data_IF_005392232235
#
_entry.id   IF_005392232235
#
_cell.length_a   1.000
_cell.length_b   1.000
_cell.length_c   1.000
_cell.angle_alpha   90.00
_cell.angle_beta   90.00
_cell.angle_gamma   90.00
#
_symmetry.space_group_name_H-M   'P 1'
#
loop_
_entity.id
_entity.type
_entity.pdbx_description
1 polymer ?
#
# COMPACT_ATOMS: atom_id res chain seq x y z
N UNK A 1 -10.95 -10.55 8.71
CA UNK A 1 -10.55 -9.91 9.50
C UNK A 1 -10.46 -8.21 8.12
N UNK A 2 -9.61 -8.81 6.92
CA UNK A 2 -9.81 -7.35 6.24
C UNK A 2 -10.92 -6.78 6.33
N UNK A 3 -12.43 -7.12 5.92
CA UNK A 3 -13.53 -6.47 5.74
C UNK A 3 -13.67 -5.43 7.09
N UNK A 4 -13.32 -6.10 8.47
CA UNK A 4 -13.44 -5.42 9.39
C UNK A 4 -12.81 -4.38 9.66
N UNK A 5 -11.55 -4.28 9.15
CA UNK A 5 -10.16 -3.11 9.06
C UNK A 5 -10.97 -2.43 8.09
N UNK A 6 -11.59 -2.24 7.18
CA UNK A 6 -12.19 -1.33 5.99
C UNK A 6 -12.77 -0.66 6.21
N UNK A 7 -14.49 -1.59 7.18
CA UNK A 7 -15.57 -0.95 7.77
C UNK A 7 -15.09 0.01 9.21
N UNK A 8 -14.20 -0.14 9.72
CA UNK A 8 -13.52 0.61 10.78
C UNK A 8 -13.02 1.56 10.33
N UNK A 9 -12.23 1.66 9.15
CA UNK A 9 -11.54 3.17 8.63
C UNK A 9 -12.51 4.01 8.12
N UNK A 10 -13.63 3.00 7.35
CA UNK A 10 -14.72 4.05 6.87
C UNK A 10 -15.91 4.37 7.49
N UNK A 11 -15.56 3.88 9.02
CA UNK A 11 -16.32 5.06 10.17
C UNK A 11 -16.03 5.95 11.16
N UNK A 12 -14.59 5.35 10.88
CA UNK A 12 -13.33 6.60 11.61
C UNK A 12 -13.06 7.47 11.14
N UNK A 13 -12.76 7.39 9.54
CA UNK A 13 -12.16 8.87 8.56
C UNK A 13 -13.19 9.65 8.85
N UNK A 14 -13.11 11.26 9.23
CA UNK A 14 -13.82 12.07 8.46
C UNK A 14 -14.84 12.04 7.30
N UNK A 15 -15.80 12.04 7.22
CA UNK A 15 -16.36 12.27 5.98
C UNK A 15 -15.97 13.51 4.47
N UNK A 16 -15.75 14.20 5.42
CA UNK A 16 -15.07 15.98 4.67
C UNK A 16 -12.99 15.75 3.50
N UNK A 17 -12.76 14.51 4.45
CA UNK A 17 -11.53 14.27 3.57
C UNK A 17 -11.85 13.62 2.66
N UNK A 18 -12.58 13.40 1.53
CA UNK A 18 -12.33 12.15 0.46
C UNK A 18 -13.41 12.41 -0.38
N UNK A 19 -13.47 12.47 -1.50
CA UNK A 19 -14.76 12.35 -2.37
C UNK A 19 -15.49 10.98 -2.70
N UNK A 20 -14.32 9.90 -2.01
CA UNK A 20 -15.41 8.79 -2.12
C UNK A 20 -14.74 8.00 -1.15
N UNK A 21 -15.11 6.76 -0.32
CA UNK A 21 -14.49 5.85 0.52
C UNK A 21 -13.11 5.55 0.34
N UNK A 22 -12.03 5.57 1.21
CA UNK A 22 -11.25 5.53 0.84
C UNK A 22 -10.57 4.09 0.98
N UNK A 23 -9.37 3.84 -0.12
CA UNK A 23 -8.95 2.92 -0.63
C UNK A 23 -8.45 2.13 0.82
N UNK A 24 -8.82 0.83 0.92
CA UNK A 24 -7.94 0.53 2.21
C UNK A 24 -7.37 -1.13 2.25
N UNK A 25 -6.26 -1.02 1.74
CA UNK A 25 -5.51 -1.84 1.24
C UNK A 25 -4.59 -2.62 2.87
N UNK A 26 -4.94 -4.10 3.11
CA UNK A 26 -4.35 -4.55 4.34
C UNK A 26 -3.22 -5.89 4.05
N UNK A 27 -2.09 -5.29 4.14
CA UNK A 27 -1.28 -6.42 3.95
C UNK A 27 -0.32 -7.58 5.37
N UNK A 28 0.42 -8.17 5.51
CA UNK A 28 1.23 -8.86 6.67
C UNK A 28 1.73 -7.36 7.86
N UNK A 29 2.40 -6.67 6.85
CA UNK A 29 2.89 -5.52 7.99
C UNK A 29 2.35 -4.62 7.93
N UNK A 30 1.29 -3.86 7.21
CA UNK A 30 0.85 -2.84 7.54
C UNK A 30 -0.74 -3.00 6.94
N UNK A 31 -1.43 -1.71 7.15
CA UNK A 31 -2.70 -1.38 6.20
C UNK A 31 -2.36 0.39 5.89
N UNK A 32 -2.74 0.30 4.50
CA UNK A 32 -2.07 1.58 3.64
C UNK A 32 -3.69 2.02 3.13
N UNK A 33 -3.98 3.11 3.55
CA UNK A 33 -5.10 4.10 3.81
C UNK A 33 -4.90 5.18 2.30
N UNK A 34 -5.72 5.20 1.49
CA UNK A 34 -5.55 6.11 0.21
C UNK A 34 -6.93 6.50 -0.20
N UNK A 35 -6.95 7.68 0.03
CA UNK A 35 -8.25 8.58 0.01
C UNK A 35 -8.31 9.81 -1.49
N UNK A 36 -9.15 9.76 -2.29
CA UNK A 36 -9.11 10.61 -3.24
C UNK A 36 -9.58 11.76 -3.11
N UNK A 37 -8.82 12.91 -3.28
CA UNK A 37 -9.51 14.31 -2.69
C UNK A 37 -10.07 14.83 -4.25
N UNK A 38 -11.05 15.79 -4.13
CA UNK A 38 -11.25 16.54 -4.63
C UNK A 38 -10.21 18.00 -5.80
N UNK A 39 -10.65 17.25 -7.04
CA UNK A 39 -9.82 18.05 -8.24
C UNK A 39 -10.22 19.01 -7.99
N UNK A 40 -8.89 20.05 -7.99
CA UNK A 40 -8.91 21.70 -7.98
C UNK A 40 -8.68 22.38 -9.77
N UNK A 41 -10.17 22.71 -9.74
CA UNK A 41 -9.88 23.67 -11.37
C UNK A 41 -9.13 24.68 -11.61
N UNK A 42 -7.95 24.34 -12.09
CA UNK A 42 -6.79 24.68 -12.91
C UNK A 42 -6.72 24.52 -14.53
N UNK A 43 -5.96 25.43 -15.38
CA UNK A 43 -5.29 25.15 -16.28
C UNK A 43 -4.38 24.50 -16.69
N UNK A 44 -3.61 24.50 -15.29
CA UNK A 44 -2.12 23.37 -14.82
C UNK A 44 -2.83 22.72 -13.69
N UNK A 45 -3.37 21.07 -14.01
CA UNK A 45 -4.69 20.33 -13.00
C UNK A 45 -3.20 18.90 -13.04
N UNK A 46 -2.25 19.16 -12.83
CA UNK A 46 -0.68 18.32 -12.55
C UNK A 46 -0.29 19.35 -11.16
N UNK A 47 0.31 20.77 -11.41
CA UNK A 47 0.41 21.42 -10.24
C UNK A 47 -0.19 21.95 -9.23
N UNK A 48 -1.52 21.81 -9.62
CA UNK A 48 -2.41 22.19 -8.64
C UNK A 48 -3.07 21.17 -7.98
N UNK A 49 -3.03 19.96 -8.25
CA UNK A 49 -3.31 18.48 -7.51
C UNK A 49 -2.26 17.76 -6.71
N UNK A 50 -0.89 18.20 -7.11
CA UNK A 50 0.57 18.13 -6.22
C UNK A 50 0.41 19.05 -5.14
N UNK A 51 -0.21 20.62 -5.39
CA UNK A 51 -0.74 21.43 -4.10
C UNK A 51 -1.35 21.09 -2.76
N UNK A 52 -2.93 20.52 -3.79
CA UNK A 52 -3.83 20.02 -2.61
C UNK A 52 -3.37 18.79 -2.39
N UNK A 53 -2.65 17.98 -2.53
CA UNK A 53 -2.36 16.81 -2.02
C UNK A 53 -1.49 17.44 -0.59
N UNK A 54 -0.17 18.06 -0.80
CA UNK A 54 0.64 18.39 0.22
C UNK A 54 -0.09 19.35 0.97
N UNK A 55 -1.15 20.67 0.86
CA UNK A 55 -1.93 20.91 1.43
C UNK A 55 -2.63 19.65 2.36
N UNK A 56 -3.20 18.86 1.76
CA UNK A 56 -3.93 18.23 2.85
C UNK A 56 -3.27 17.21 3.90
N UNK A 57 -1.59 16.83 3.14
CA UNK A 57 -0.79 16.52 4.03
C UNK A 57 -0.28 16.92 5.29
N UNK A 58 -0.08 17.78 5.62
CA UNK A 58 -0.17 18.93 6.34
C UNK A 58 -1.15 19.21 7.12
N UNK A 59 -2.59 19.21 6.82
CA UNK A 59 -3.82 19.81 7.78
C UNK A 59 -3.82 18.81 7.91
N UNK A 60 -4.17 17.42 7.65
CA UNK A 60 -4.20 16.51 8.43
C UNK A 60 -3.77 15.67 9.37
N UNK A 61 -2.80 15.99 9.09
CA UNK A 61 -1.07 15.05 9.48
C UNK A 61 -1.92 14.51 11.37
N UNK A 62 -2.15 15.61 12.06
CA UNK A 62 -2.16 15.38 13.45
C UNK A 62 -3.29 14.37 13.81
N UNK A 63 -4.48 14.51 13.12
CA UNK A 63 -5.87 13.72 12.99
C UNK A 63 -5.20 12.30 12.62
N UNK A 64 -4.56 12.22 11.61
CA UNK A 64 -4.07 10.76 10.71
C UNK A 64 -2.98 10.20 11.52
N UNK A 65 -2.18 10.87 12.49
CA UNK A 65 -1.74 10.23 13.47
C UNK A 65 -2.27 9.62 14.64
N UNK A 66 -3.18 10.66 14.72
CA UNK A 66 -4.01 9.63 16.04
C UNK A 66 -5.09 8.48 15.69
N UNK A 67 -5.60 8.79 14.89
CA UNK A 67 -6.42 7.24 13.62
C UNK A 67 -5.24 6.28 13.78
N UNK A 68 -4.28 6.31 12.97
CA UNK A 68 -3.20 5.42 12.57
C UNK A 68 -2.93 4.75 14.37
N UNK A 69 -3.08 5.63 15.22
CA UNK A 69 -2.31 4.96 16.53
C UNK A 69 -3.60 4.09 16.90
N UNK A 70 -4.63 4.18 16.68
CA UNK A 70 -5.73 3.89 17.29
C UNK A 70 -5.84 2.44 16.62
N UNK A 71 -6.19 2.44 14.99
CA UNK A 71 -6.02 1.59 14.50
C UNK A 71 -4.76 0.67 14.57
N UNK A 72 -3.31 0.98 14.79
CA UNK A 72 -2.34 0.01 15.63
C UNK A 72 -2.31 -0.81 16.70
N UNK A 73 -3.42 0.10 17.68
CA UNK A 73 -3.64 -0.63 19.15
C UNK A 73 -4.75 -1.76 18.91
N UNK A 74 -5.33 -1.47 17.91
CA UNK A 74 -6.84 -2.44 17.61
C UNK A 74 -6.38 -3.71 16.74
N UNK A 75 -5.55 -3.25 15.84
CA UNK A 75 -5.24 -4.14 15.08
C UNK A 75 -3.66 -5.10 14.79
N UNK A 76 -2.74 -4.07 15.44
CA UNK A 76 -1.77 -4.25 15.70
C UNK A 76 -0.79 -4.41 14.12
N UNK A 77 -1.13 -3.61 13.42
CA UNK A 77 -0.61 -2.91 11.94
C UNK A 77 -0.31 -1.58 12.01
N UNK A 78 1.08 -1.28 11.29
CA UNK A 78 1.26 -0.09 11.53
C UNK A 78 0.47 0.41 10.27
N UNK A 79 0.17 1.82 10.15
CA UNK A 79 -0.93 2.21 8.97
C UNK A 79 0.04 3.15 8.15
N UNK A 80 0.32 3.37 6.62
CA UNK A 80 0.48 4.14 6.22
C UNK A 80 -0.82 4.84 5.14
N UNK A 81 -0.31 6.32 4.71
CA UNK A 81 -1.57 7.14 4.04
C UNK A 81 -0.84 7.43 3.07
N UNK A 82 -1.60 7.74 2.01
CA UNK A 82 -1.53 8.56 0.92
C UNK A 82 -2.80 9.27 0.94
N UNK A 83 -2.74 10.13 -0.66
CA UNK A 83 -4.06 10.65 -1.26
C UNK A 83 -3.66 10.76 -2.80
N UNK A 84 -4.59 10.55 -3.37
CA UNK A 84 -5.19 10.88 -4.92
C UNK A 84 -5.58 12.19 -5.48
N UNK A 85 -5.11 12.87 -6.71
CA UNK A 85 -6.17 14.06 -6.61
C UNK A 85 -5.83 14.21 -8.72
N UNK A 86 -6.70 13.37 -9.00
CA UNK A 86 -6.70 13.46 -10.50
C UNK A 86 -5.94 12.67 -10.96
N UNK A 87 -4.48 12.62 -12.05
CA UNK A 87 -3.73 12.33 -12.33
C UNK A 87 -2.75 11.97 -11.09
N UNK A 88 -1.99 12.42 -10.07
CA UNK A 88 -1.33 12.09 -9.45
C UNK A 88 -1.97 11.53 -7.80
N UNK A 89 -0.53 10.62 -7.72
CA UNK A 89 -0.88 10.03 -6.38
C UNK A 89 0.76 10.09 -5.60
N UNK A 90 0.57 10.64 -3.92
CA UNK A 90 1.42 10.93 -3.80
C UNK A 90 1.44 9.69 -2.09
N UNK A 91 2.20 9.02 -1.34
CA UNK A 91 2.06 8.11 -0.02
C UNK A 91 3.33 9.32 0.34
N UNK A 92 2.70 9.40 1.57
CA UNK A 92 2.72 10.50 2.86
C UNK A 92 3.97 9.71 3.76
N UNK A 93 3.66 8.34 3.92
CA UNK A 93 4.23 7.42 5.11
C UNK A 93 4.01 6.03 4.42
N UNK A 94 5.50 5.79 4.13
CA UNK A 94 5.58 4.36 3.60
C UNK A 94 6.30 3.15 4.30
N UNK A 95 5.64 2.39 5.07
CA UNK A 95 6.70 1.37 5.95
C UNK A 95 8.19 0.72 4.90
N UNK A 96 8.94 0.74 5.41
CA UNK A 96 10.17 -0.02 4.88
C UNK A 96 10.82 -1.36 5.94
N UNK A 97 10.17 -2.93 5.85
CA UNK A 97 10.67 -3.68 6.25
C UNK A 97 11.29 -4.50 5.83
N UNK A 98 12.57 -4.43 6.25
CA UNK A 98 13.18 -6.03 5.64
C UNK A 98 13.16 -7.06 5.56
N UNK A 99 13.39 -7.77 4.28
CA UNK A 99 13.17 -9.12 4.05
C UNK A 99 14.15 -10.09 3.54
N UNK A 100 14.60 -11.20 4.85
CA UNK A 100 15.29 -11.87 4.82
C UNK A 100 15.31 -12.91 3.87
N UNK A 101 15.98 -13.24 2.88
CA UNK A 101 16.20 -14.24 2.09
C UNK A 101 17.08 -15.12 2.06
N UNK A 102 17.00 -16.36 1.75
CA UNK A 102 18.95 -17.23 1.94
C UNK A 102 19.26 -17.64 0.23
N UNK A 103 19.97 -17.08 -0.06
CA UNK A 103 20.46 -16.90 -1.29
C UNK A 103 21.53 -18.20 -1.87
N UNK A 104 21.03 -18.94 -2.29
CA UNK A 104 22.62 -19.68 -3.05
C UNK A 104 23.76 -18.89 -3.63
N UNK A 105 24.60 -19.57 -4.15
CA UNK A 105 25.69 -18.83 -4.47
C UNK A 105 25.79 -18.48 -6.16
N UNK A 106 24.74 -19.09 -7.16
CA UNK A 106 24.52 -18.39 -8.53
C UNK A 106 24.18 -17.32 -7.90
N UNK A 107 22.60 -17.25 -7.62
CA UNK A 107 21.83 -16.32 -7.29
C UNK A 107 22.43 -15.02 -6.66
N UNK A 108 23.85 -14.83 -5.90
CA UNK A 108 24.50 -14.16 -5.41
C UNK A 108 25.32 -13.21 -5.81
N UNK A 109 25.79 -14.47 -7.03
CA UNK A 109 26.41 -13.62 -8.10
C UNK A 109 25.96 -12.91 -9.36
N UNK A 110 24.24 -12.92 -9.25
CA UNK A 110 23.90 -12.12 -9.83
C UNK A 110 23.73 -10.91 -9.39
N UNK A 111 23.51 -10.75 -8.13
CA UNK A 111 23.44 -9.70 -6.96
C UNK A 111 24.83 -9.00 -7.23
N UNK A 112 25.68 -9.62 -7.27
CA UNK A 112 27.20 -9.07 -6.87
C UNK A 112 27.44 -7.99 -8.79
N UNK A 113 26.89 -8.86 -9.84
CA UNK A 113 27.01 -8.25 -10.92
C UNK A 113 26.69 -6.90 -11.29
N UNK A 114 25.17 -6.83 -10.81
CA UNK A 114 24.53 -5.49 -10.30
C UNK A 114 24.96 -4.47 -9.56
N UNK A 115 25.92 -4.98 -8.56
CA UNK A 115 26.59 -3.94 -7.46
C UNK A 115 27.62 -3.76 -8.44
N UNK A 116 28.68 -4.30 -9.24
CA UNK A 116 29.69 -3.97 -9.59
C UNK A 116 29.40 -3.69 -11.21
N UNK A 117 28.22 -3.57 -11.42
CA UNK A 117 27.88 -2.62 -12.70
C UNK A 117 27.54 -1.11 -12.25
N UNK A 118 27.17 -1.02 -10.94
CA UNK A 118 26.82 0.31 -11.13
C UNK A 118 25.47 0.54 -10.62
N UNK A 119 24.38 -0.43 -10.65
CA UNK A 119 23.34 -0.57 -11.17
C UNK A 119 22.34 -0.57 -9.53
N UNK A 120 23.33 -0.89 -8.55
CA UNK A 120 22.76 -0.96 -7.43
C UNK A 120 23.96 -0.44 -5.99
N UNK A 121 23.47 0.06 -5.18
CA UNK A 121 24.86 0.24 -3.84
C UNK A 121 24.86 -0.68 -3.16
N UNK A 122 24.42 -1.93 -3.25
CA UNK A 122 24.93 -2.84 -2.11
C UNK A 122 23.85 -3.90 -2.31
N UNK A 123 23.82 -5.82 -1.94
CA UNK A 123 22.90 -6.60 -2.42
C UNK A 123 21.70 -6.26 -1.75
N UNK A 124 21.91 -5.68 -1.00
CA UNK A 124 20.47 -5.27 -0.90
C UNK A 124 19.50 -4.44 -2.06
N UNK A 125 19.94 -3.41 -2.01
CA UNK A 125 19.78 -2.30 -3.02
C UNK A 125 19.59 -3.29 -4.32
N UNK A 126 20.46 -4.05 -4.71
CA UNK A 126 19.95 -4.58 -5.77
C UNK A 126 19.17 -5.92 -5.97
N UNK A 127 19.00 -6.47 -4.47
CA UNK A 127 17.37 -6.93 -4.47
C UNK A 127 15.96 -6.34 -4.74
N UNK A 128 16.30 -5.04 -4.31
CA UNK A 128 15.06 -4.69 -4.12
C UNK A 128 15.05 -3.79 -5.95
N UNK A 129 16.16 -3.24 -6.34
CA UNK A 129 15.95 -3.61 -8.07
C UNK A 129 15.38 -4.44 -8.92
N UNK A 130 15.88 -5.90 -8.55
CA UNK A 130 15.25 -7.13 -9.28
C UNK A 130 13.52 -7.27 -8.79
N UNK A 131 13.17 -6.70 -7.74
CA UNK A 131 11.63 -6.39 -7.42
C UNK A 131 10.79 -5.68 -7.95
N UNK A 132 11.87 -4.23 -8.44
CA UNK A 132 11.42 -3.06 -9.08
C UNK A 132 10.87 -3.38 -10.55
N UNK A 133 11.84 -4.15 -11.26
CA UNK A 133 11.74 -4.43 -12.77
C UNK A 133 11.07 -5.77 -13.05
N UNK A 134 10.86 -6.64 -11.86
CA UNK A 134 9.85 -7.76 -11.97
C UNK A 134 8.29 -6.84 -12.26
N UNK A 135 8.12 -5.87 -11.58
CA UNK A 135 7.11 -4.89 -11.31
C UNK A 135 6.84 -4.65 -12.52
N UNK A 136 7.78 -3.38 -13.13
CA UNK A 136 7.51 -3.05 -14.15
C UNK A 136 7.21 -3.91 -15.49
N UNK A 137 7.78 -4.93 -15.77
CA UNK A 137 7.16 -5.78 -16.74
C UNK A 137 6.52 -6.94 -16.62
N UNK A 138 5.80 -7.20 -15.28
CA UNK A 138 4.67 -7.99 -15.02
C UNK A 138 3.77 -7.80 -14.75
N UNK A 139 3.32 -6.29 -14.31
CA UNK A 139 2.59 -5.73 -13.72
C UNK A 139 0.74 -6.23 -13.97
N UNK A 140 0.27 -6.43 -15.46
CA UNK A 140 -0.24 -7.02 -16.23
C UNK A 140 -0.74 -8.33 -15.37
N UNK A 141 -0.07 -8.93 -15.43
CA UNK A 141 0.13 -10.39 -15.04
C UNK A 141 0.01 -10.84 -13.00
N UNK A 142 0.60 -9.76 -12.82
CA UNK A 142 0.49 -9.59 -11.26
C UNK A 142 -0.92 -9.09 -10.72
N UNK A 143 -1.38 -8.45 -11.69
CA UNK A 143 -2.87 -7.68 -11.31
C UNK A 143 -4.25 -9.25 -11.68
N UNK A 144 -3.79 -9.95 -12.97
CA UNK A 144 -4.74 -10.64 -12.58
C UNK A 144 -4.26 -11.91 -11.49
N UNK A 145 -3.00 -11.79 -11.54
CA UNK A 145 -2.84 -13.31 -9.81
C UNK A 145 -3.57 -12.55 -8.77
N UNK A 146 -3.37 -11.36 -8.50
CA UNK A 146 -3.99 -10.73 -7.04
C UNK A 146 -5.37 -10.91 -7.35
N UNK A 147 -6.25 -10.71 -8.40
CA UNK A 147 -7.45 -10.23 -8.81
C UNK A 147 -8.08 -11.98 -8.09
N UNK A 148 -7.19 -12.57 -8.74
CA UNK A 148 -7.50 -14.58 -8.70
C UNK A 148 -7.58 -14.79 -7.38
N UNK A 149 -6.54 -14.47 -6.56
CA UNK A 149 -6.13 -14.34 -4.62
C UNK A 149 -7.66 -14.06 -4.35
N UNK A 150 -7.73 -12.19 -4.41
CA UNK A 150 -9.29 -11.41 -4.02
C UNK A 150 -10.23 -12.66 -4.42
N UNK A 151 -10.86 -13.58 -5.05
CA UNK A 151 -11.60 -14.11 -5.73
C UNK A 151 -11.99 -15.12 -4.65
N UNK A 152 -10.84 -16.12 -4.43
CA UNK A 152 -10.67 -17.31 -3.87
C UNK A 152 -10.87 -17.02 -2.44
N UNK A 153 -10.32 -15.49 -1.94
CA UNK A 153 -10.52 -15.59 -0.43
C UNK A 153 -12.07 -15.02 -0.25
N UNK A 154 -12.66 -14.27 -1.20
CA UNK A 154 -14.44 -14.82 -1.25
C UNK A 154 -14.91 -15.46 -1.28
N UNK A 155 -14.73 -16.43 -1.81
CA UNK A 155 -15.04 -18.11 -1.86
C UNK A 155 -15.19 -18.11 -0.68
N UNK A 156 -14.00 -18.54 -0.06
CA UNK A 156 -13.96 -18.78 1.52
C UNK A 156 -14.53 -18.28 2.79
N UNK A 157 -14.93 -16.55 2.49
CA UNK A 157 -15.55 -16.07 3.53
C UNK A 157 -16.69 -16.71 3.09
N UNK A 158 -17.16 -16.97 1.95
CA UNK A 158 -18.57 -17.86 1.99
C UNK A 158 -19.12 -19.04 2.12
N UNK A 159 -17.91 -20.40 2.69
CA UNK A 159 -17.57 -21.13 2.90
C UNK A 159 -18.42 -21.68 4.10
N UNK A 160 -19.40 -22.71 4.24
CA UNK A 160 -19.35 -23.26 5.27
C UNK A 160 -18.75 -22.93 6.45
N UNK A 161 -19.32 -22.35 7.57
CA UNK A 161 -18.33 -22.05 8.30
C UNK A 161 -18.65 -23.98 9.44
N UNK A 162 -17.05 -24.46 9.58
CA UNK A 162 -17.13 -25.74 9.74
C UNK A 162 -17.92 -26.25 11.01
N UNK A 163 -19.17 -27.28 10.22
CA UNK A 163 -19.68 -28.06 11.13
C UNK A 163 -18.93 -28.56 12.26
N UNK A 164 -18.78 -28.17 13.84
CA UNK A 164 -18.03 -28.75 14.36
C UNK A 164 -19.48 -30.07 14.54
N UNK A 165 -18.05 -31.16 14.08
CA UNK A 165 -18.53 -32.56 14.42
C UNK A 165 -18.60 -32.37 16.42
N UNK A 166 -19.37 -33.16 16.89
CA UNK A 166 -19.02 -33.43 18.23
C UNK A 166 -19.03 -35.33 18.09
#
# INVERSE_FOLDING_TARGET
MSTEIVSWFRGRLPDEWFTEPAEVIVDREEITVLGTLAEPESDDAESAADGRIKRFREDTRARRIEIAREAERKFGKKVAWGAKCGAVSEMFTTLSVPVMTRLRQSERRVLDTLVDAGVARSRSDALAWCVRLTGEHADAWLAELRDALRRVEEVRAQGPAGETRI
#
